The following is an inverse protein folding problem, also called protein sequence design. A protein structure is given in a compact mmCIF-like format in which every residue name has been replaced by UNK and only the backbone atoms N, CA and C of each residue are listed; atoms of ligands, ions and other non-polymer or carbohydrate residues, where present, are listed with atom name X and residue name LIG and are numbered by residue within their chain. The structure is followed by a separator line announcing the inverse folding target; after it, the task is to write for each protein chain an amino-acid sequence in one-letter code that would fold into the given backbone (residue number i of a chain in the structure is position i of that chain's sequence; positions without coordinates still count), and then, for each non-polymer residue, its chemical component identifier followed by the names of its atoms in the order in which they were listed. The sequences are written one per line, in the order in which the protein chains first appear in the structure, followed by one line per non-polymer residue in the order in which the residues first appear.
data_IF_241909164900
#
_entry.id   IF_241909164900
#
_cell.length_a   1.000
_cell.length_b   1.000
_cell.length_c   1.000
_cell.angle_alpha   90.00
_cell.angle_beta   90.00
_cell.angle_gamma   90.00
#
_symmetry.space_group_name_H-M   'P 1'
#
loop_
_entity.id
_entity.type
_entity.pdbx_description
1 polymer ?
#
# COMPACT_ATOMS: atom_id res chain seq x y z
N UNK A 1 7.48 22.90 -18.37
CA UNK A 1 8.96 22.95 -19.18
C UNK A 1 9.43 21.71 -19.13
N UNK A 2 9.39 21.10 -20.43
CA UNK A 2 9.90 19.91 -20.31
C UNK A 2 11.36 20.24 -20.40
N UNK A 3 11.87 19.95 -19.14
CA UNK A 3 13.40 19.77 -19.09
C UNK A 3 13.74 18.29 -19.61
N UNK A 4 14.04 17.90 -20.33
CA UNK A 4 14.34 16.58 -21.16
C UNK A 4 15.52 15.85 -20.33
N UNK A 5 14.67 14.10 -20.20
CA UNK A 5 15.32 13.23 -19.30
C UNK A 5 16.50 12.60 -19.68
N UNK A 6 17.76 12.94 -19.29
CA UNK A 6 19.16 13.04 -19.35
C UNK A 6 19.50 11.67 -19.65
N UNK A 7 19.72 10.68 -20.39
CA UNK A 7 20.71 9.19 -20.11
C UNK A 7 21.84 9.69 -21.60
N UNK A 8 22.68 8.79 -20.46
CA UNK A 8 23.86 8.53 -20.67
C UNK A 8 24.18 6.97 -20.54
N UNK A 9 24.63 6.42 -21.37
CA UNK A 9 24.54 5.18 -21.83
C UNK A 9 23.64 4.38 -20.96
N UNK A 10 23.74 3.45 -19.86
CA UNK A 10 22.73 2.98 -18.97
C UNK A 10 22.38 3.60 -17.85
N UNK A 11 22.71 4.89 -17.57
CA UNK A 11 22.16 5.78 -16.47
C UNK A 11 21.26 6.53 -16.95
N UNK A 12 20.18 6.85 -16.72
CA UNK A 12 19.31 7.45 -16.53
C UNK A 12 19.20 8.71 -15.21
N UNK A 13 18.99 10.16 -15.27
CA UNK A 13 18.77 10.94 -14.88
C UNK A 13 17.59 11.09 -13.53
N UNK A 14 17.66 10.97 -12.64
CA UNK A 14 16.29 10.93 -11.62
C UNK A 14 15.24 12.06 -12.28
N UNK A 15 14.21 11.88 -12.63
CA UNK A 15 13.31 12.96 -13.12
C UNK A 15 12.04 13.15 -12.43
N UNK A 16 11.70 14.40 -12.17
CA UNK A 16 10.31 14.71 -11.89
C UNK A 16 9.14 14.84 -12.71
N UNK A 17 8.07 14.48 -12.92
CA UNK A 17 7.13 14.70 -13.93
C UNK A 17 5.83 15.69 -13.36
N UNK A 18 5.52 16.69 -13.53
CA UNK A 18 4.40 17.67 -13.06
C UNK A 18 3.31 17.99 -13.97
N UNK A 19 2.36 18.35 -13.45
CA UNK A 19 1.19 18.70 -14.64
C UNK A 19 0.34 17.06 -14.76
N UNK A 20 0.51 16.11 -14.50
CA UNK A 20 0.18 14.85 -14.85
C UNK A 20 -1.50 14.82 -15.25
N UNK A 21 -1.68 14.34 -16.21
CA UNK A 21 -3.48 14.36 -16.13
C UNK A 21 -3.42 12.38 -16.30
N UNK A 22 -4.58 11.83 -15.54
CA UNK A 22 -4.97 10.62 -16.16
C UNK A 22 -5.75 9.82 -17.32
N UNK A 23 -4.54 10.36 -18.36
CA UNK A 23 -4.82 9.89 -19.62
C UNK A 23 -3.13 9.50 -20.12
N UNK A 24 -1.92 9.73 -19.55
CA UNK A 24 -1.14 9.77 -19.34
C UNK A 24 -0.38 8.43 -18.78
N UNK A 25 0.55 7.40 -19.57
CA UNK A 25 0.93 6.45 -19.29
C UNK A 25 1.56 6.61 -18.11
N UNK A 26 1.93 8.06 -17.52
CA UNK A 26 2.70 7.47 -16.31
C UNK A 26 1.82 7.77 -15.33
N UNK A 27 0.61 8.14 -15.03
CA UNK A 27 -0.23 8.07 -14.48
C UNK A 27 -0.93 6.16 -13.74
N UNK A 28 -0.88 6.19 -15.05
CA UNK A 28 -2.03 4.26 -15.12
C UNK A 28 -1.17 3.27 -15.11
N UNK A 29 0.21 3.63 -15.60
CA UNK A 29 1.24 2.44 -15.62
C UNK A 29 2.35 2.87 -14.25
N UNK A 30 2.45 0.87 -13.89
CA UNK A 30 4.10 1.25 -12.87
C UNK A 30 5.39 1.65 -13.60
N UNK A 31 6.08 2.52 -12.92
CA UNK A 31 7.24 2.98 -13.45
C UNK A 31 8.14 2.46 -12.38
N UNK A 32 9.10 1.66 -13.08
CA UNK A 32 10.22 1.18 -12.40
C UNK A 32 11.61 2.12 -12.59
N UNK A 33 11.26 3.36 -13.17
CA UNK A 33 12.70 3.76 -13.55
C UNK A 33 12.77 5.26 -12.30
N UNK A 34 13.55 6.05 -12.39
CA UNK A 34 13.98 7.26 -11.36
C UNK A 34 13.09 8.32 -11.76
N UNK A 35 11.57 8.20 -11.72
CA UNK A 35 10.81 9.37 -11.88
C UNK A 35 10.16 9.12 -10.62
N UNK A 36 9.59 10.28 -10.58
CA UNK A 36 8.79 10.60 -9.58
C UNK A 36 7.29 11.41 -10.03
N UNK A 37 6.00 11.04 -10.13
CA UNK A 37 5.47 12.05 -10.64
C UNK A 37 4.50 12.99 -9.92
N UNK A 38 3.85 13.78 -9.97
CA UNK A 38 3.49 15.19 -8.87
C UNK A 38 1.98 15.21 -9.54
N UNK A 39 1.06 14.62 -8.65
CA UNK A 39 -0.31 15.41 -8.40
C UNK A 39 -0.48 16.42 -7.95
N UNK A 40 -1.28 17.32 -8.05
CA UNK A 40 -2.27 18.45 -7.47
C UNK A 40 -3.54 18.31 -6.63
N UNK A 41 -4.03 18.68 -5.60
CA UNK A 41 -5.31 18.55 -5.19
C UNK A 41 -5.64 19.62 -4.57
N UNK A 42 -6.70 19.72 -4.01
CA UNK A 42 -7.52 21.20 -3.77
C UNK A 42 -7.84 20.58 -2.09
N UNK A 43 -8.57 19.53 -1.96
CA UNK A 43 -9.14 19.01 -1.08
C UNK A 43 -8.37 17.43 -0.26
N UNK A 44 -8.67 16.93 0.61
CA UNK A 44 -8.45 15.75 0.91
C UNK A 44 -9.35 14.55 0.07
N UNK A 45 -10.64 15.00 -0.07
CA UNK A 45 -11.48 14.05 -0.77
C UNK A 45 -10.55 14.05 -2.44
N UNK A 46 -10.52 14.79 -2.34
CA UNK A 46 -9.93 14.59 -4.29
C UNK A 46 -7.97 13.97 -3.62
N UNK A 47 -7.30 14.09 -2.94
CA UNK A 47 -6.66 13.13 -2.87
C UNK A 47 -6.61 11.92 -2.44
N UNK A 48 -7.38 11.37 -1.08
CA UNK A 48 -7.68 10.42 -1.19
C UNK A 48 -8.13 9.78 -2.53
N UNK A 49 -9.03 10.33 -3.72
CA UNK A 49 -9.62 9.96 -4.46
C UNK A 49 -8.58 9.17 -5.59
N UNK A 50 -7.50 9.90 -5.78
CA UNK A 50 -6.43 10.03 -6.71
C UNK A 50 -5.54 9.01 -6.11
N UNK A 51 -5.35 8.79 -4.93
CA UNK A 51 -4.54 8.02 -4.26
C UNK A 51 -4.92 6.45 -4.96
N UNK A 52 -6.44 6.50 -4.34
CA UNK A 52 -7.17 5.16 -4.68
C UNK A 52 -7.66 4.70 -6.30
N UNK A 53 -7.40 5.82 -7.09
CA UNK A 53 -7.18 5.64 -8.80
C UNK A 53 -5.93 4.87 -8.96
N UNK A 54 -5.65 3.79 -8.94
CA UNK A 54 -4.63 2.68 -9.13
C UNK A 54 -5.05 1.18 -9.01
N UNK A 55 -4.62 0.28 -9.94
CA UNK A 55 -4.59 -0.96 -9.43
C UNK A 55 -4.11 -1.50 -8.45
N UNK A 56 -2.91 -0.91 -7.97
CA UNK A 56 -2.03 -1.42 -6.76
C UNK A 56 -2.33 -0.78 -5.97
N UNK A 57 -2.11 -1.67 -4.42
CA UNK A 57 -2.08 -1.23 -3.20
C UNK A 57 -1.36 -1.84 -2.25
N UNK A 58 0.52 -1.26 -2.41
CA UNK A 58 1.12 -1.91 -1.33
C UNK A 58 1.29 -1.21 -0.11
N UNK A 59 1.94 0.35 -0.91
CA UNK A 59 2.46 1.05 0.31
C UNK A 59 2.14 2.52 0.14
N UNK A 60 1.80 3.24 1.01
CA UNK A 60 1.57 4.65 1.27
C UNK A 60 2.15 5.27 2.05
N UNK A 61 2.01 6.82 2.05
CA UNK A 61 2.05 7.68 2.80
C UNK A 61 1.61 9.22 3.30
N UNK A 62 1.13 9.34 4.18
CA UNK A 62 0.87 10.71 4.58
C UNK A 62 1.55 11.63 5.52
N UNK A 63 1.86 12.42 5.19
CA UNK A 63 2.77 13.85 5.71
C UNK A 63 1.85 14.29 6.00
N UNK A 64 1.66 14.87 7.28
CA UNK A 64 0.97 16.41 8.03
C UNK A 64 1.58 16.61 9.60
N UNK A 65 1.73 17.49 9.98
CA UNK A 65 1.62 18.37 11.02
C UNK A 65 0.45 18.18 12.13
N UNK A 66 -0.81 17.90 11.43
CA UNK A 66 -2.00 17.58 11.66
C UNK A 66 -1.98 15.73 11.90
N UNK A 67 -1.89 15.15 12.99
CA UNK A 67 -1.74 14.00 13.12
C UNK A 67 -3.44 13.38 12.97
N UNK A 68 -4.34 14.35 13.65
CA UNK A 68 -5.41 13.64 13.73
C UNK A 68 -6.19 13.72 12.24
N UNK A 69 -5.71 14.78 11.50
CA UNK A 69 -6.13 14.54 9.40
C UNK A 69 -4.95 13.49 8.99
N UNK A 70 -4.31 13.72 9.41
CA UNK A 70 -2.98 12.23 8.71
C UNK A 70 -3.98 11.14 8.87
N UNK A 71 -4.16 10.56 10.37
CA UNK A 71 -5.16 9.48 10.36
C UNK A 71 -6.76 9.35 9.49
N UNK A 72 -7.15 10.61 9.37
CA UNK A 72 -8.41 10.29 8.81
C UNK A 72 -8.39 9.95 7.38
N UNK A 73 -7.19 10.22 6.70
CA UNK A 73 -6.82 10.30 5.41
C UNK A 73 -6.13 8.87 5.31
N UNK A 74 -5.19 8.37 5.99
CA UNK A 74 -4.42 6.96 5.84
C UNK A 74 -5.58 5.99 6.08
N UNK A 75 -6.88 6.32 6.91
CA UNK A 75 -7.79 5.43 7.22
C UNK A 75 -8.37 5.03 5.95
N UNK A 76 -8.21 5.81 5.27
CA UNK A 76 -9.71 5.39 3.83
C UNK A 76 -8.32 5.82 2.30
N UNK A 77 -6.96 5.52 2.09
CA UNK A 77 -6.38 5.62 1.43
C UNK A 77 -6.77 3.64 1.38
N UNK A 78 -6.64 2.95 0.48
CA UNK A 78 -6.93 1.71 -0.21
C UNK A 78 -5.15 0.96 -0.45
N UNK A 79 -4.59 1.06 0.89
CA UNK A 79 -2.68 -0.16 0.62
C UNK A 79 -2.72 -0.75 1.77
N UNK A 80 -2.26 -2.13 1.56
CA UNK A 80 -2.04 -2.49 2.86
C UNK A 80 -0.85 -2.30 3.76
N UNK A 81 -0.23 -1.13 3.85
CA UNK A 81 0.66 -0.93 4.50
C UNK A 81 0.72 1.25 4.54
N UNK A 82 0.15 1.81 5.69
CA UNK A 82 -0.23 3.51 5.33
C UNK A 82 0.99 3.79 6.53
N UNK A 83 1.71 4.44 6.09
CA UNK A 83 3.09 5.31 6.59
C UNK A 83 2.55 6.64 7.37
N UNK A 84 2.26 6.97 8.46
CA UNK A 84 2.17 8.75 8.72
C UNK A 84 3.63 9.43 9.05
N UNK A 85 4.26 10.08 8.37
CA UNK A 85 5.39 10.94 9.00
C UNK A 85 6.27 9.93 8.13
N UNK A 86 6.42 8.85 7.60
CA UNK A 86 7.32 8.24 7.14
C UNK A 86 7.43 7.58 5.73
N UNK A 87 8.73 7.44 5.36
CA UNK A 87 8.83 6.72 3.75
C UNK A 87 8.02 5.62 3.28
N UNK A 88 7.35 5.51 2.61
CA UNK A 88 6.68 3.85 1.80
C UNK A 88 7.51 3.11 1.57
N UNK A 89 9.30 3.30 1.93
CA UNK A 89 9.98 1.86 1.91
C UNK A 89 10.14 1.85 3.49
N UNK A 90 9.77 1.14 4.12
CA UNK A 90 9.53 0.34 5.16
C UNK A 90 9.05 -0.26 5.88
N UNK A 91 9.90 -1.61 5.92
CA UNK A 91 9.41 -2.84 6.75
C UNK A 91 10.14 -2.80 8.16
N UNK A 92 9.71 -4.08 8.57
CA UNK A 92 10.00 -4.67 9.92
C UNK A 92 9.58 -5.86 9.78
N UNK A 93 10.30 -7.34 9.66
CA UNK A 93 10.38 -8.31 10.04
C UNK A 93 8.83 -9.18 10.79
N UNK A 94 8.60 -8.71 11.89
CA UNK A 94 7.60 -8.71 12.72
C UNK A 94 6.07 -7.90 12.01
N UNK A 95 6.20 -7.58 11.62
CA UNK A 95 4.76 -6.86 10.87
C UNK A 95 4.30 -7.34 10.01
N UNK A 96 3.33 -7.19 9.63
CA UNK A 96 2.14 -7.89 8.89
C UNK A 96 2.76 -6.66 7.07
N UNK A 97 3.52 -7.43 6.46
CA UNK A 97 4.04 -7.05 5.15
C UNK A 97 2.81 -7.67 3.87
N UNK A 98 2.21 -6.90 3.33
CA UNK A 98 1.51 -7.06 1.93
C UNK A 98 0.70 -6.00 1.33
N UNK A 99 -0.30 -5.89 0.04
CA UNK A 99 -0.86 -5.06 -0.72
C UNK A 99 -1.89 -5.74 -0.53
N UNK A 100 -2.57 -4.55 -0.97
CA UNK A 100 -4.23 -5.07 -1.45
C UNK A 100 -4.63 -4.86 -2.73
N UNK A 101 -5.29 -4.84 -3.71
CA UNK A 101 -5.61 -4.83 -5.64
C UNK A 101 -4.57 -5.53 -5.94
N UNK A 102 -4.56 -5.49 -7.02
CA UNK A 102 -3.33 -6.40 -7.82
C UNK A 102 -1.68 -6.20 -7.23
N UNK A 103 -1.76 -5.72 -5.60
CA UNK A 103 0.16 -5.49 -5.02
C UNK A 103 -0.21 -6.85 -4.82
N UNK A 104 -1.17 -7.97 -4.40
CA UNK A 104 -1.03 -9.61 -4.24
C UNK A 104 -2.13 -9.67 -3.10
N UNK A 105 -2.24 -10.62 -2.23
CA UNK A 105 -3.00 -11.16 -1.64
C UNK A 105 -1.86 -11.61 0.22
N UNK A 106 -2.73 -11.94 1.12
CA UNK A 106 -2.11 -12.30 2.29
C UNK A 106 -1.07 -11.60 2.89
N UNK A 107 -0.57 -11.87 4.15
CA UNK A 107 0.55 -10.75 4.30
C UNK A 107 1.54 -11.69 5.70
N UNK A 108 2.51 -10.84 4.54
CA UNK A 108 4.11 -11.71 5.28
C UNK A 108 4.63 -11.01 6.70
N UNK A 109 5.36 -11.66 7.64
CA UNK A 109 5.83 -11.23 8.52
C UNK A 109 4.94 -11.39 9.87
N UNK A 110 6.07 -12.16 10.94
CA UNK A 110 5.41 -12.17 12.47
C UNK A 110 4.52 -13.19 12.30
N UNK A 111 3.11 -13.20 13.32
CA UNK A 111 2.41 -13.88 13.48
C UNK A 111 1.47 -13.70 12.01
N UNK A 112 1.43 -13.14 11.05
CA UNK A 112 0.45 -13.11 9.85
C UNK A 112 1.20 -14.44 8.85
N UNK A 113 2.43 -14.42 8.81
CA UNK A 113 2.76 -15.44 7.64
C UNK A 113 2.55 -16.39 8.40
N UNK A 114 2.82 -16.87 10.08
CA UNK A 114 1.76 -18.12 10.53
C UNK A 114 0.44 -18.31 10.01
N UNK A 115 -0.54 -17.43 9.98
CA UNK A 115 -1.89 -17.37 9.72
C UNK A 115 -2.08 -17.41 8.14
N UNK A 116 -0.97 -16.94 7.35
CA UNK A 116 -1.12 -17.46 6.39
C UNK A 116 -0.98 -19.21 5.17
N UNK A 117 0.00 -19.80 6.01
CA UNK A 117 0.60 -21.09 5.77
C UNK A 117 0.13 -21.74 6.42
N UNK A 118 -1.06 -21.76 7.68
CA UNK A 118 -1.32 -22.90 8.27
C UNK A 118 -2.77 -22.45 8.28
N UNK A 119 -3.78 -23.42 8.28
CA UNK A 119 -4.85 -23.79 8.48
C UNK A 119 -5.53 -24.07 10.54
N UNK A 120 -6.89 -23.37 10.79
CA UNK A 120 -6.79 -23.77 12.40
C UNK A 120 -8.00 -25.06 12.32
N UNK A 121 -7.61 -25.78 13.16
CA UNK A 121 -7.93 -27.32 13.40
C UNK A 121 -8.54 -27.14 14.71
N UNK A 122 -9.92 -27.02 14.47
CA UNK A 122 -10.58 -27.64 16.46
C UNK A 122 -10.66 -29.16 16.26
N UNK A 123 -10.19 -29.89 17.16
CA UNK A 123 -10.17 -31.42 17.62
C UNK A 123 -10.50 -31.31 19.30
N UNK A 124 -11.97 -32.21 19.51
CA UNK A 124 -12.38 -32.00 20.74
C UNK A 124 -12.11 -33.81 20.75
N UNK A 125 -11.51 -34.21 22.18
CA UNK A 125 -12.19 -35.44 22.33
C UNK A 125 -12.79 -36.05 24.16
N UNK A 126 -14.09 -37.10 23.80
CA UNK A 126 -14.91 -37.21 24.33
C UNK A 126 -14.25 -38.21 25.11
N UNK A 127 -13.93 -38.33 26.31
CA UNK A 127 -13.60 -39.70 26.86
C UNK A 127 -14.57 -40.19 27.80
N UNK A 128 -15.96 -39.74 28.10
CA UNK A 128 -17.09 -40.26 28.22
C UNK A 128 -18.14 -40.03 27.74
N UNK A 129 -19.23 -40.98 27.69
CA UNK A 129 -20.22 -40.61 27.25
C UNK A 129 -21.29 -39.26 27.75
N UNK A 130 -21.86 -38.75 26.49
CA UNK A 130 -22.51 -37.36 27.21
C UNK A 130 -24.15 -37.88 27.75
N UNK A 131 -24.27 -37.38 28.51
CA UNK A 131 -25.83 -37.56 28.63
C UNK A 131 -26.70 -36.21 28.05
N UNK A 132 -27.70 -37.13 27.25
CA UNK A 132 -28.48 -35.49 26.58
C UNK A 132 -29.37 -35.64 27.56
N UNK A 133 -30.23 -34.55 28.19
CA UNK A 133 -31.23 -34.43 28.62
C UNK A 133 -32.46 -34.78 27.50
N UNK A 134 -33.39 -35.53 27.21
CA UNK A 134 -34.36 -35.47 26.10
C UNK A 134 -35.73 -35.09 26.82
#
# INVERSE_FOLDING_TARGET
TQSGVSVDGNIMQPAIVDEITPEMLVYQEESFGPIVSVLRFDSDEEAIRMANDSEYGLSSAVFSRDIGRAMAVAQRIESGICHINGPTVHDEAQMPFGGVKGSGYGRFGGKAAIAEFTDLRWITVQTTPRHFPI
#
